data_IF_959396306531
#
_entry.id   IF_959396306531
#
_cell.length_a   1.000
_cell.length_b   1.000
_cell.length_c   1.000
_cell.angle_alpha   90.00
_cell.angle_beta   90.00
_cell.angle_gamma   90.00
#
_symmetry.space_group_name_H-M   'P 1'
#
loop_
_entity.id
_entity.type
_entity.pdbx_description
1 polymer ?
#
# COMPACT_ATOMS: atom_id res chain seq x y z
N UNK A 1 -36.83 37.97 43.59
CA UNK A 1 -36.39 36.67 43.12
C UNK A 1 -36.27 36.77 41.39
N UNK A 2 -35.11 36.18 41.08
CA UNK A 2 -34.45 36.53 39.94
C UNK A 2 -34.43 35.08 38.55
N UNK A 3 -35.21 35.69 38.00
CA UNK A 3 -35.59 34.72 37.10
C UNK A 3 -34.77 34.04 36.37
N UNK A 4 -34.45 32.29 36.70
CA UNK A 4 -33.51 31.64 36.01
C UNK A 4 -33.94 31.11 34.46
N UNK A 5 -33.34 31.79 33.01
CA UNK A 5 -33.59 31.14 32.21
C UNK A 5 -33.02 30.56 31.68
N UNK A 6 -33.09 29.10 31.31
CA UNK A 6 -32.70 27.83 31.18
C UNK A 6 -31.88 28.29 29.35
N UNK A 7 -30.96 28.13 28.64
CA UNK A 7 -30.81 28.04 27.59
C UNK A 7 -31.22 26.92 26.83
N UNK A 8 -32.43 27.06 25.68
CA UNK A 8 -32.61 25.87 24.79
C UNK A 8 -31.61 25.82 23.57
N UNK A 9 -30.45 25.01 24.44
CA UNK A 9 -29.59 24.26 23.48
C UNK A 9 -30.38 23.50 22.48
N UNK A 10 -30.86 23.37 21.90
CA UNK A 10 -31.51 22.30 20.85
C UNK A 10 -30.64 22.33 19.58
N UNK A 11 -29.69 21.30 20.37
CA UNK A 11 -28.99 21.13 19.11
C UNK A 11 -29.14 21.00 17.83
N UNK A 12 -29.40 21.40 17.04
CA UNK A 12 -30.81 20.81 15.33
C UNK A 12 -30.34 19.84 14.68
N UNK A 13 -30.11 18.58 15.09
CA UNK A 13 -29.45 17.63 14.20
C UNK A 13 -29.96 17.53 12.54
N UNK A 14 -31.63 17.64 12.79
CA UNK A 14 -31.97 17.87 11.54
C UNK A 14 -31.24 18.50 10.53
N UNK A 15 -30.66 19.54 10.63
CA UNK A 15 -29.87 20.18 9.52
C UNK A 15 -28.47 19.58 9.13
N UNK A 16 -27.96 18.58 9.67
CA UNK A 16 -27.04 18.08 9.25
C UNK A 16 -27.01 17.13 8.65
N UNK A 17 -28.44 16.30 8.36
CA UNK A 17 -29.27 15.01 7.76
C UNK A 17 -29.78 15.35 6.38
N UNK A 18 -29.52 16.57 5.88
CA UNK A 18 -29.83 17.28 4.95
C UNK A 18 -28.08 17.51 3.38
N UNK A 19 -27.66 17.46 4.74
CA UNK A 19 -25.89 18.29 3.74
C UNK A 19 -25.48 16.67 3.53
N UNK A 20 -26.38 15.21 3.55
CA UNK A 20 -25.69 13.89 3.33
C UNK A 20 -25.37 14.42 1.65
N UNK A 21 -23.63 14.60 2.04
CA UNK A 21 -23.25 15.34 0.84
C UNK A 21 -22.59 13.51 0.25
N UNK A 22 -22.64 13.40 -1.32
CA UNK A 22 -22.23 12.37 -1.89
C UNK A 22 -20.66 11.91 -0.99
N UNK A 23 -20.53 11.02 -0.50
CA UNK A 23 -18.86 10.82 -0.06
C UNK A 23 -18.37 11.05 -0.80
N UNK A 24 -17.60 12.19 -1.32
CA UNK A 24 -16.82 12.68 -2.28
C UNK A 24 -15.67 11.40 -2.63
N UNK A 25 -16.02 10.72 -3.64
CA UNK A 25 -15.05 9.61 -3.39
C UNK A 25 -13.63 10.31 -3.97
N UNK A 26 -12.84 9.10 -3.74
CA UNK A 26 -11.12 9.89 -3.45
C UNK A 26 -10.90 9.76 -5.17
N UNK A 27 -10.94 10.53 -5.81
CA UNK A 27 -11.22 11.20 -7.19
C UNK A 27 -9.57 10.50 -7.50
N UNK A 28 -10.10 9.84 -8.60
CA UNK A 28 -8.26 9.07 -8.93
C UNK A 28 -7.62 9.85 -10.02
N UNK A 29 -8.15 11.37 -10.41
CA UNK A 29 -7.59 12.32 -11.02
C UNK A 29 -6.52 12.79 -9.83
N UNK A 30 -7.16 12.93 -8.53
CA UNK A 30 -6.43 13.49 -6.90
C UNK A 30 -5.09 12.41 -6.73
N UNK A 31 -5.44 11.23 -7.00
CA UNK A 31 -4.30 9.77 -6.44
C UNK A 31 -3.67 9.98 -7.27
N UNK A 32 -3.75 9.87 -8.52
CA UNK A 32 -2.99 9.79 -10.11
C UNK A 32 -1.86 11.40 -9.97
N UNK A 33 -2.56 12.56 -9.23
CA UNK A 33 -1.31 13.73 -9.06
C UNK A 33 -1.02 13.43 -8.23
N UNK A 34 -0.96 13.13 -6.70
CA UNK A 34 -0.26 12.69 -5.87
C UNK A 34 0.76 12.03 -5.78
N UNK A 35 1.08 10.92 -6.55
CA UNK A 35 1.46 9.79 -6.80
C UNK A 35 2.70 10.58 -7.88
N UNK A 36 2.15 11.57 -8.76
CA UNK A 36 2.96 11.84 -9.61
C UNK A 36 4.03 13.43 -9.39
N UNK A 37 3.55 13.58 -8.26
CA UNK A 37 4.18 14.72 -7.60
C UNK A 37 5.73 13.94 -6.16
N UNK A 38 4.77 13.29 -5.65
CA UNK A 38 5.58 12.64 -4.34
C UNK A 38 6.50 11.50 -4.64
N UNK A 39 6.26 10.57 -6.10
CA UNK A 39 7.08 9.39 -6.23
C UNK A 39 8.51 10.50 -6.71
N UNK A 40 8.36 11.57 -8.22
CA UNK A 40 9.56 12.43 -8.59
C UNK A 40 10.59 13.31 -7.42
N UNK A 41 9.83 13.65 -6.35
CA UNK A 41 10.21 14.14 -5.17
C UNK A 41 11.10 12.93 -4.48
N UNK A 42 10.40 11.84 -4.23
CA UNK A 42 11.54 10.80 -3.42
C UNK A 42 12.21 10.37 -4.50
N UNK A 43 11.98 9.87 -5.57
CA UNK A 43 13.40 9.80 -6.85
C UNK A 43 14.65 10.62 -6.57
N UNK A 44 14.06 12.10 -6.82
CA UNK A 44 15.26 13.34 -6.37
C UNK A 44 16.24 13.24 -5.55
N UNK A 45 14.97 12.79 -3.87
CA UNK A 45 15.65 12.84 -3.00
C UNK A 45 16.86 12.00 -2.49
N UNK A 46 16.90 10.47 -3.24
CA UNK A 46 17.09 9.81 -3.33
C UNK A 46 18.92 9.84 -3.78
N UNK A 47 18.21 10.34 -4.89
CA UNK A 47 19.40 10.61 -6.28
C UNK A 47 20.41 11.49 -5.91
N UNK A 48 19.79 12.73 -4.79
CA UNK A 48 21.06 13.98 -4.50
C UNK A 48 22.54 13.63 -4.00
N UNK A 49 22.91 12.58 -4.22
CA UNK A 49 24.17 12.04 -3.89
C UNK A 49 24.42 12.27 -5.53
N UNK A 50 25.74 12.80 -5.40
CA UNK A 50 26.19 13.31 -6.88
C UNK A 50 26.78 12.09 -7.52
N UNK A 51 26.82 11.83 -8.53
CA UNK A 51 27.11 10.26 -9.21
C UNK A 51 26.49 10.36 -10.61
N UNK A 52 27.18 10.05 -11.78
CA UNK A 52 26.68 9.62 -12.80
C UNK A 52 25.73 8.34 -13.25
N UNK A 53 25.48 7.27 -12.36
CA UNK A 53 24.70 6.46 -12.50
C UNK A 53 23.09 7.02 -12.02
N UNK A 54 22.93 8.14 -11.41
CA UNK A 54 22.09 8.68 -11.12
C UNK A 54 21.03 9.80 -11.77
N UNK A 55 21.70 9.91 -13.12
CA UNK A 55 21.39 11.09 -13.59
C UNK A 55 20.15 11.00 -14.71
N UNK A 56 19.76 9.70 -15.28
CA UNK A 56 18.49 9.28 -15.85
C UNK A 56 17.86 9.36 -15.18
N UNK A 57 17.40 9.24 -13.82
CA UNK A 57 16.11 9.14 -13.05
C UNK A 57 16.35 10.54 -12.33
N UNK A 58 17.16 11.39 -12.38
CA UNK A 58 16.44 13.08 -11.77
C UNK A 58 16.34 13.53 -12.86
N UNK A 59 16.61 13.27 -14.66
CA UNK A 59 15.95 14.34 -15.45
C UNK A 59 14.72 13.40 -15.86
N UNK A 60 14.28 12.32 -15.45
CA UNK A 60 12.75 11.46 -15.36
C UNK A 60 11.77 12.10 -14.67
N UNK A 61 12.82 12.29 -13.37
CA UNK A 61 11.86 12.75 -11.88
C UNK A 61 11.82 14.02 -12.04
N UNK A 62 12.32 14.96 -12.70
CA UNK A 62 12.41 16.46 -12.98
C UNK A 62 11.05 16.54 -14.45
N UNK A 63 11.12 15.72 -15.46
CA UNK A 63 10.42 15.94 -16.69
C UNK A 63 8.86 15.61 -15.78
N UNK A 64 8.60 14.69 -14.94
CA UNK A 64 7.00 14.14 -14.59
C UNK A 64 7.01 15.40 -13.98
N UNK A 65 7.51 15.96 -12.88
CA UNK A 65 6.91 17.24 -11.95
C UNK A 65 6.74 18.48 -12.82
N UNK A 66 7.52 18.52 -13.71
CA UNK A 66 7.30 19.86 -15.02
C UNK A 66 5.78 19.67 -15.51
N UNK A 67 5.72 18.15 -15.93
CA UNK A 67 4.90 17.82 -17.14
C UNK A 67 3.29 18.40 -15.88
N UNK A 68 3.56 17.55 -15.21
CA UNK A 68 2.70 17.70 -14.00
C UNK A 68 2.12 19.10 -13.53
N UNK A 69 3.10 19.83 -13.39
CA UNK A 69 3.20 21.27 -12.92
C UNK A 69 2.39 22.42 -13.99
N UNK A 70 2.68 21.84 -15.13
CA UNK A 70 2.48 22.76 -16.22
C UNK A 70 0.51 22.08 -16.73
N UNK A 71 0.44 20.64 -16.55
CA UNK A 71 -1.08 20.32 -16.85
C UNK A 71 -1.75 20.77 -15.71
N UNK A 72 -1.21 21.28 -14.11
CA UNK A 72 -1.51 21.76 -13.18
C UNK A 72 -2.63 23.14 -13.64
N UNK A 73 -1.61 24.13 -14.61
CA UNK A 73 -1.90 25.03 -14.61
C UNK A 73 -3.01 25.66 -15.68
N UNK A 74 -2.82 24.70 -17.17
CA UNK A 74 -3.76 24.62 -18.02
C UNK A 74 -4.83 23.96 -17.73
N UNK A 75 -4.62 22.37 -17.71
CA UNK A 75 -5.41 21.40 -17.23
C UNK A 75 -6.07 20.70 -15.98
N UNK A 76 -6.46 21.70 -14.73
CA UNK A 76 -6.17 21.32 -13.62
C UNK A 76 -7.21 20.14 -13.30
N UNK A 77 -8.16 20.08 -13.92
CA UNK A 77 -9.07 18.85 -13.90
C UNK A 77 -8.19 17.15 -14.44
N UNK A 78 -7.92 17.45 -15.10
CA UNK A 78 -7.21 16.50 -15.71
C UNK A 78 -5.24 16.37 -15.73
N UNK A 79 -4.69 17.57 -14.93
CA UNK A 79 -3.49 17.08 -14.44
C UNK A 79 -2.82 15.88 -13.72
N UNK A 80 -3.64 15.34 -12.81
CA UNK A 80 -3.57 13.84 -12.20
C UNK A 80 -3.46 13.00 -13.28
N UNK A 81 -4.52 12.56 -13.94
CA UNK A 81 -3.95 11.71 -15.17
C UNK A 81 -2.77 12.15 -16.28
N UNK A 82 -2.71 12.94 -16.97
CA UNK A 82 -1.52 13.43 -17.48
C UNK A 82 -0.36 13.54 -16.62
N UNK A 83 -0.12 13.79 -15.21
CA UNK A 83 1.31 13.14 -14.78
C UNK A 83 1.20 12.11 -14.60
N UNK A 84 0.44 11.64 -14.30
CA UNK A 84 0.48 9.92 -13.79
C UNK A 84 0.91 9.25 -14.81
N UNK A 85 0.30 9.50 -16.21
CA UNK A 85 0.81 8.77 -17.29
C UNK A 85 2.22 8.74 -17.49
N UNK A 86 2.82 10.36 -17.47
CA UNK A 86 4.05 10.57 -17.98
C UNK A 86 4.98 9.75 -16.87
N UNK A 87 4.35 10.03 -15.18
CA UNK A 87 4.77 9.03 -14.14
C UNK A 87 4.95 7.52 -14.59
N UNK A 88 3.86 6.96 -15.06
CA UNK A 88 4.03 5.60 -15.14
C UNK A 88 5.27 5.43 -16.78
N UNK A 89 5.13 5.53 -17.41
CA UNK A 89 5.73 5.63 -18.86
C UNK A 89 7.17 6.12 -18.07
N UNK A 90 7.40 6.84 -17.53
CA UNK A 90 9.04 7.32 -17.30
C UNK A 90 9.66 7.17 -16.39
N UNK A 91 8.81 6.31 -15.08
CA UNK A 91 9.24 5.90 -14.08
C UNK A 91 9.12 4.99 -13.54
N UNK A 92 7.67 4.53 -13.40
CA UNK A 92 6.96 3.13 -13.23
C UNK A 92 7.39 1.78 -14.07
N UNK A 93 7.42 2.29 -15.24
CA UNK A 93 7.47 1.23 -16.46
C UNK A 93 9.00 0.94 -16.55
N UNK A 94 10.30 1.50 -16.36
CA UNK A 94 11.19 1.29 -16.53
C UNK A 94 11.50 0.67 -14.97
N UNK A 95 11.28 0.89 -14.04
CA UNK A 95 11.82 0.92 -12.20
C UNK A 95 11.28 -1.04 -12.28
N UNK A 96 9.80 -1.64 -12.69
CA UNK A 96 9.45 -2.42 -12.97
C UNK A 96 10.38 -3.10 -13.98
N UNK A 97 10.34 -2.90 -15.12
CA UNK A 97 11.31 -3.48 -15.89
C UNK A 97 12.61 -4.30 -15.72
N UNK A 98 13.33 -2.84 -15.11
CA UNK A 98 14.48 -3.13 -14.80
C UNK A 98 15.00 -4.51 -13.81
N UNK A 99 13.48 -4.33 -12.62
CA UNK A 99 13.42 -5.89 -11.65
C UNK A 99 13.05 -6.91 -12.35
N UNK A 100 12.80 -6.87 -13.79
CA UNK A 100 12.12 -8.44 -14.37
C UNK A 100 13.60 -8.75 -15.36
N UNK A 101 14.52 -7.85 -15.88
CA UNK A 101 15.61 -7.88 -15.95
C UNK A 101 16.79 -8.38 -15.23
N UNK A 102 16.54 -8.26 -14.20
CA UNK A 102 17.37 -8.67 -13.15
C UNK A 102 17.08 -10.21 -12.77
N UNK A 103 15.69 -10.41 -12.67
CA UNK A 103 14.95 -11.58 -12.73
C UNK A 103 15.23 -12.46 -13.20
N UNK A 104 15.16 -12.20 -14.81
CA UNK A 104 15.58 -13.10 -15.96
C UNK A 104 17.18 -13.42 -16.07
N UNK A 105 17.75 -12.70 -15.53
CA UNK A 105 19.28 -12.78 -15.65
C UNK A 105 19.89 -13.90 -14.23
N UNK A 106 19.20 -12.98 -13.62
CA UNK A 106 19.11 -14.21 -12.33
C UNK A 106 18.25 -16.09 -12.84
N UNK A 107 17.73 -15.89 -13.60
CA UNK A 107 17.19 -17.42 -14.08
C UNK A 107 17.85 -17.66 -15.59
N UNK A 108 19.81 -17.20 -15.69
CA UNK A 108 20.03 -17.25 -16.72
C UNK A 108 19.35 -16.93 -17.79
N UNK A 109 18.70 -16.22 -17.95
CA UNK A 109 17.75 -15.88 -19.21
C UNK A 109 18.17 -14.79 -19.77
N UNK A 110 19.74 -14.53 -20.35
CA UNK A 110 20.46 -13.08 -20.49
C UNK A 110 19.93 -13.06 -21.82
N UNK A 111 19.70 -13.75 -22.86
CA UNK A 111 18.82 -13.22 -24.28
C UNK A 111 17.31 -12.56 -24.27
N UNK A 112 16.67 -12.95 -23.28
CA UNK A 112 15.32 -12.58 -22.58
C UNK A 112 15.74 -11.15 -21.92
N UNK A 113 16.46 -11.14 -21.10
CA UNK A 113 17.29 -9.58 -20.22
C UNK A 113 17.56 -8.75 -21.39
N UNK A 114 18.49 -9.26 -21.88
CA UNK A 114 18.92 -8.48 -22.91
C UNK A 114 17.85 -7.93 -23.39
N UNK A 115 17.03 -8.70 -24.64
CA UNK A 115 15.81 -7.98 -25.42
C UNK A 115 15.27 -6.99 -24.38
N UNK A 116 14.73 -7.58 -23.59
CA UNK A 116 13.99 -6.66 -22.48
C UNK A 116 14.66 -5.04 -22.12
N UNK A 117 15.81 -5.09 -21.41
CA UNK A 117 16.93 -3.86 -21.27
C UNK A 117 16.80 -3.14 -22.65
N UNK A 118 17.23 -3.45 -23.82
CA UNK A 118 16.93 -2.75 -25.19
C UNK A 118 15.62 -2.06 -25.25
N UNK A 119 14.72 -2.68 -24.93
CA UNK A 119 13.16 -2.40 -25.30
C UNK A 119 13.14 -1.02 -24.01
N UNK A 120 13.85 -1.42 -22.87
CA UNK A 120 13.22 0.11 -21.96
C UNK A 120 14.60 1.04 -21.91
N UNK A 121 15.66 1.07 -22.65
CA UNK A 121 16.57 1.99 -23.00
C UNK A 121 15.41 3.31 -23.94
N UNK A 122 14.96 3.30 -24.96
CA UNK A 122 13.52 3.53 -25.88
C UNK A 122 13.10 4.80 -24.41
N UNK A 123 12.32 4.02 -23.25
CA UNK A 123 12.09 4.73 -22.03
C UNK A 123 12.16 5.78 -21.37
N UNK A 124 13.47 5.36 -20.93
CA UNK A 124 14.66 5.84 -19.97
C UNK A 124 16.45 5.71 -20.17
N UNK A 125 16.68 6.47 -20.90
CA UNK A 125 18.61 6.51 -21.71
C UNK A 125 19.11 6.30 -20.55
N UNK A 126 19.47 5.59 -19.61
CA UNK A 126 20.16 5.43 -18.04
C UNK A 126 21.27 4.78 -18.51
N UNK A 127 22.46 5.58 -18.33
CA UNK A 127 23.99 4.97 -18.73
C UNK A 127 23.83 3.16 -17.78
N UNK A 128 23.43 3.24 -16.79
CA UNK A 128 23.05 1.57 -16.27
C UNK A 128 22.74 0.62 -17.08
N UNK A 129 21.63 1.43 -18.12
CA UNK A 129 20.73 -0.07 -18.90
C UNK A 129 21.68 0.05 -19.81
N UNK A 130 22.44 0.71 -20.66
CA UNK A 130 23.71 0.49 -21.67
C UNK A 130 24.94 -0.30 -21.23
N UNK A 131 24.98 -0.09 -19.85
CA UNK A 131 25.84 -1.27 -19.12
C UNK A 131 26.19 -2.44 -19.17
N UNK A 132 24.34 -2.71 -18.81
CA UNK A 132 23.48 -4.06 -18.54
C UNK A 132 23.54 -4.58 -19.71
N UNK A 133 22.76 -3.74 -20.56
CA UNK A 133 22.62 -4.24 -22.19
C UNK A 133 24.09 -5.31 -22.29
N UNK A 134 25.10 -4.38 -22.62
CA UNK A 134 26.37 -4.85 -22.52
C UNK A 134 26.90 -6.27 -21.78
N UNK A 135 26.60 -5.89 -20.79
CA UNK A 135 27.02 -7.37 -19.81
C UNK A 135 26.55 -8.56 -20.01
N UNK A 136 25.40 -7.87 -20.60
CA UNK A 136 24.13 -9.51 -20.77
C UNK A 136 24.49 -9.83 -22.10
N UNK A 137 25.01 -9.26 -22.94
CA UNK A 137 25.93 -9.77 -24.04
C UNK A 137 26.83 -10.39 -24.26
N UNK A 138 27.51 -10.21 -23.50
CA UNK A 138 29.20 -11.04 -23.08
C UNK A 138 28.09 -12.43 -22.55
N UNK A 139 27.51 -12.33 -21.27
CA UNK A 139 27.14 -13.44 -20.76
C UNK A 139 26.36 -14.39 -21.49
N UNK A 140 25.50 -14.19 -22.59
CA UNK A 140 24.63 -14.51 -23.95
C UNK A 140 25.40 -15.45 -24.62
N UNK A 141 26.89 -14.69 -25.00
CA UNK A 141 27.43 -14.94 -25.88
C UNK A 141 28.23 -16.97 -24.88
N UNK A 142 29.00 -16.38 -23.63
CA UNK A 142 29.42 -17.44 -22.87
C UNK A 142 28.58 -18.56 -22.74
N UNK A 143 27.37 -18.46 -22.67
CA UNK A 143 25.92 -19.00 -22.28
C UNK A 143 26.14 -20.54 -23.23
N UNK A 144 26.28 -19.67 -25.01
CA UNK A 144 26.37 -20.11 -26.24
C UNK A 144 26.64 -20.91 -26.11
N UNK A 145 28.15 -20.82 -25.83
CA UNK A 145 29.37 -21.53 -25.62
C UNK A 145 29.16 -22.56 -24.78
N UNK A 146 29.17 -22.57 -23.57
CA UNK A 146 28.51 -23.54 -22.40
C UNK A 146 27.76 -24.66 -22.81
N UNK A 147 26.49 -24.18 -23.06
CA UNK A 147 25.57 -25.36 -23.59
C UNK A 147 25.50 -26.02 -24.62
N UNK A 148 26.55 -25.36 -25.69
CA UNK A 148 27.05 -26.32 -26.68
C UNK A 148 28.31 -28.15 -25.89
N UNK A 149 28.25 -27.59 -24.38
CA UNK A 149 28.45 -28.65 -23.52
C UNK A 149 27.34 -29.23 -22.51
N UNK A 150 26.42 -30.26 -23.19
CA UNK A 150 24.86 -30.32 -22.54
C UNK A 150 25.31 -29.90 -20.93
N UNK A 151 23.64 -29.52 -20.86
CA UNK A 151 23.73 -29.15 -19.36
C UNK A 151 22.88 -30.32 -18.48
N UNK A 152 23.04 -30.40 -17.32
CA UNK A 152 22.17 -31.74 -16.69
C UNK A 152 20.94 -30.96 -16.12
N UNK A 153 19.59 -32.23 -15.96
CA UNK A 153 18.54 -31.55 -15.81
C UNK A 153 17.90 -31.13 -14.53
N UNK A 154 19.19 -31.40 -14.26
CA UNK A 154 18.39 -31.69 -12.43
C UNK A 154 18.43 -29.79 -11.72
N UNK A 155 19.28 -29.26 -12.70
CA UNK A 155 19.12 -27.54 -12.18
C UNK A 155 17.45 -26.66 -12.93
N UNK A 156 17.11 -27.27 -13.72
CA UNK A 156 16.29 -26.64 -14.27
C UNK A 156 15.05 -26.90 -13.66
N UNK A 157 14.53 -28.22 -12.65
CA UNK A 157 13.61 -28.31 -11.59
C UNK A 157 13.39 -27.79 -10.59
N UNK A 158 14.78 -27.26 -9.94
CA UNK A 158 14.51 -26.50 -8.65
C UNK A 158 14.26 -25.13 -8.99
N UNK A 159 14.19 -24.32 -9.91
CA UNK A 159 14.40 -23.02 -9.86
C UNK A 159 12.65 -22.38 -10.53
N UNK A 160 11.72 -23.31 -10.99
CA UNK A 160 10.76 -23.43 -11.36
C UNK A 160 9.37 -22.95 -10.15
N UNK A 161 9.78 -24.02 -9.47
CA UNK A 161 9.19 -23.83 -8.22
C UNK A 161 9.07 -22.39 -7.19
N UNK A 162 10.12 -22.01 -7.32
CA UNK A 162 9.76 -20.65 -6.28
C UNK A 162 8.92 -19.53 -6.63
N UNK A 163 8.30 -19.14 -8.06
CA UNK A 163 7.46 -18.04 -8.04
C UNK A 163 6.03 -18.65 -7.73
N UNK A 164 5.40 -19.53 -8.12
CA UNK A 164 4.29 -19.82 -8.01
C UNK A 164 4.12 -20.23 -6.30
N UNK A 165 4.89 -19.94 -5.62
CA UNK A 165 5.23 -20.29 -4.16
C UNK A 165 4.35 -18.47 -3.01
N UNK A 166 4.68 -17.95 -3.96
CA UNK A 166 5.02 -16.77 -3.36
C UNK A 166 3.26 -16.23 -2.38
N UNK A 167 2.51 -16.54 -3.64
CA UNK A 167 0.78 -16.58 -2.13
C UNK A 167 0.35 -17.25 -1.83
N UNK A 168 0.80 -18.64 -1.59
CA UNK A 168 0.23 -19.65 -0.92
C UNK A 168 1.38 -19.77 0.28
N UNK A 169 2.71 -18.93 0.58
CA UNK A 169 2.77 -18.60 1.95
C UNK A 169 2.54 -17.46 2.67
N UNK A 170 1.24 -16.71 2.37
CA UNK A 170 0.44 -16.06 2.92
C UNK A 170 -0.83 -15.93 2.95
N UNK A 171 -1.50 -17.26 3.67
CA UNK A 171 -2.64 -17.31 3.11
C UNK A 171 -3.73 -16.68 4.37
N UNK A 172 -3.29 -16.04 5.49
CA UNK A 172 -4.20 -14.98 5.99
C UNK A 172 -4.21 -13.58 4.93
N UNK A 173 -3.36 -13.41 4.45
CA UNK A 173 -3.61 -12.32 3.26
C UNK A 173 -4.62 -12.50 2.25
N UNK A 174 -4.13 -13.92 1.53
CA UNK A 174 -5.45 -14.25 0.37
C UNK A 174 -6.46 -14.19 1.25
N UNK A 175 -7.16 -14.83 2.93
CA UNK A 175 -8.42 -15.08 2.92
C UNK A 175 -8.61 -13.53 3.18
N UNK A 176 -7.94 -12.44 3.31
CA UNK A 176 -8.33 -10.93 3.88
C UNK A 176 -8.44 -10.63 2.36
N UNK A 177 -7.88 -10.86 1.07
CA UNK A 177 -8.31 -10.40 0.42
C UNK A 177 -9.75 -10.67 -0.63
N UNK A 178 -9.57 -11.93 -0.12
CA UNK A 178 -10.79 -12.59 -0.56
C UNK A 178 -11.92 -12.46 0.11
N UNK A 179 -11.92 -12.02 1.31
CA UNK A 179 -13.29 -11.47 2.09
C UNK A 179 -13.64 -9.93 1.59
N UNK A 180 -12.56 -9.33 1.21
CA UNK A 180 -12.60 -7.65 0.88
C UNK A 180 -13.56 -7.80 -0.50
N UNK A 181 -13.24 -8.57 -1.16
CA UNK A 181 -13.65 -8.67 -2.67
C UNK A 181 -14.85 -9.23 -2.48
N UNK A 182 -15.29 -10.42 -1.44
CA UNK A 182 -16.55 -11.03 -1.52
C UNK A 182 -17.76 -9.91 -0.65
N UNK A 183 -16.98 -8.72 0.13
CA UNK A 183 -18.33 -8.32 0.53
C UNK A 183 -18.40 -6.84 -0.22
N UNK A 184 -17.35 -6.75 -0.94
CA UNK A 184 -17.65 -5.96 -2.10
C UNK A 184 -18.46 -6.23 -3.17
N UNK A 185 -18.48 -7.39 -3.47
CA UNK A 185 -19.56 -8.02 -4.32
C UNK A 185 -20.89 -7.89 -3.86
N UNK A 186 -21.25 -8.07 -2.59
CA UNK A 186 -22.00 -8.60 -1.83
C UNK A 186 -22.83 -6.71 -1.90
N UNK A 187 -21.98 -5.72 -1.99
CA UNK A 187 -22.57 -4.31 -1.67
C UNK A 187 -22.90 -3.93 -2.92
N UNK A 188 -22.36 -4.32 -3.94
CA UNK A 188 -22.98 -3.86 -5.24
C UNK A 188 -24.50 -5.05 -5.29
N UNK A 189 -24.89 -5.62 -4.69
CA UNK A 189 -26.22 -5.95 -4.79
C UNK A 189 -27.20 -5.40 -4.09
N UNK A 190 -27.04 -4.72 -3.52
CA UNK A 190 -28.00 -3.68 -2.33
C UNK A 190 -27.97 -2.48 -3.37
N UNK A 191 -27.73 -2.13 -4.60
CA UNK A 191 -27.33 -0.76 -5.48
C UNK A 191 -26.48 -0.26 -5.88
N UNK A 192 -26.31 1.02 -5.19
CA UNK A 192 -25.67 2.15 -5.75
C UNK A 192 -24.38 1.97 -4.53
N UNK A 193 -23.24 1.28 -4.69
CA UNK A 193 -22.29 0.84 -3.60
C UNK A 193 -20.95 2.23 -3.44
N UNK A 194 -21.90 3.39 -4.19
CA UNK A 194 -21.23 4.87 -4.27
C UNK A 194 -22.02 5.37 -2.55
N UNK A 195 -23.17 5.08 -2.48
CA UNK A 195 -24.40 5.59 -2.02
C UNK A 195 -24.13 5.67 -0.62
N UNK A 196 -23.77 6.83 0.49
CA UNK A 196 -23.52 6.87 1.76
C UNK A 196 -24.93 5.69 2.64
N UNK A 197 -25.92 5.57 1.74
CA UNK A 197 -27.09 5.60 2.65
C UNK A 197 -27.02 4.36 2.78
N UNK A 198 -26.35 3.59 1.21
CA UNK A 198 -26.57 1.87 1.04
C UNK A 198 -25.24 1.34 2.59
N UNK A 199 -23.79 2.10 2.44
CA UNK A 199 -23.25 1.54 3.36
C UNK A 199 -23.24 1.77 4.75
N UNK A 200 -24.20 2.65 4.67
CA UNK A 200 -24.63 2.94 6.12
C UNK A 200 -25.27 1.70 6.74
N UNK A 201 -26.45 1.36 5.78
CA UNK A 201 -27.44 -0.12 6.04
C UNK A 201 -26.50 -1.08 6.31
N UNK A 202 -25.27 -1.46 5.70
CA UNK A 202 -24.88 -2.58 5.48
C UNK A 202 -23.50 -2.49 6.68
N UNK A 203 -23.38 -1.40 7.44
CA UNK A 203 -22.34 -1.52 8.76
C UNK A 203 -21.46 -0.70 8.52
N UNK A 204 -21.40 0.49 7.69
CA UNK A 204 -20.58 1.58 7.69
C UNK A 204 -20.24 1.94 9.55
N UNK A 205 -19.14 2.30 9.99
CA UNK A 205 -18.81 3.15 10.72
C UNK A 205 -19.12 4.31 11.47
N UNK A 206 -20.51 4.43 11.75
CA UNK A 206 -21.03 5.76 12.41
C UNK A 206 -20.80 5.85 13.90
N UNK A 207 -20.06 6.77 14.76
CA UNK A 207 -19.68 7.12 16.05
C UNK A 207 -21.11 7.19 16.97
N UNK A 208 -22.21 7.86 16.35
CA UNK A 208 -23.34 8.16 16.83
C UNK A 208 -23.73 6.65 16.80
N UNK A 209 -24.21 5.89 15.87
CA UNK A 209 -24.58 4.70 16.24
C UNK A 209 -24.21 3.44 17.05
N UNK A 210 -22.77 3.69 16.93
CA UNK A 210 -22.09 2.82 17.52
C UNK A 210 -22.24 2.88 19.17
N UNK A 211 -22.29 4.36 20.08
CA UNK A 211 -21.85 5.40 21.25
C UNK A 211 -23.54 4.95 21.69
N UNK A 212 -24.52 5.64 20.74
CA UNK A 212 -25.62 6.21 20.76
C UNK A 212 -26.69 5.05 20.81
N UNK A 213 -26.81 4.32 20.00
CA UNK A 213 -27.55 3.25 19.49
C UNK A 213 -27.16 1.71 20.07
N UNK A 214 -25.99 1.43 20.40
CA UNK A 214 -25.62 0.31 20.92
C UNK A 214 -24.96 -0.66 19.39
N UNK A 215 -24.92 0.01 18.55
CA UNK A 215 -24.77 -0.63 17.37
C UNK A 215 -23.04 -0.80 16.95
N UNK A 216 -22.40 -1.85 18.10
CA UNK A 216 -21.32 -2.13 18.27
C UNK A 216 -21.05 -2.91 17.00
N UNK A 217 -21.53 -3.49 16.68
CA UNK A 217 -21.28 -4.48 15.18
C UNK A 217 -20.49 -3.92 13.90
N UNK A 218 -20.59 -2.29 13.94
CA UNK A 218 -20.10 -1.86 12.83
C UNK A 218 -18.54 -1.43 13.10
N UNK A 219 -18.41 -1.82 14.10
CA UNK A 219 -16.84 -1.77 14.41
C UNK A 219 -15.80 -2.81 13.54
N UNK A 220 -16.60 -3.98 13.50
CA UNK A 220 -16.31 -5.13 12.62
C UNK A 220 -16.48 -4.99 11.26
N UNK A 221 -17.74 -4.58 11.22
CA UNK A 221 -18.82 -4.72 9.45
C UNK A 221 -17.79 -3.82 8.64
N UNK A 222 -17.64 -2.50 8.90
CA UNK A 222 -17.02 -0.95 8.57
C UNK A 222 -15.50 -1.70 8.10
N UNK A 223 -14.46 -2.50 8.80
CA UNK A 223 -13.57 -2.74 8.14
C UNK A 223 -13.49 -3.77 6.83
N UNK A 224 -14.60 -4.39 6.71
CA UNK A 224 -14.60 -4.72 4.72
C UNK A 224 -15.64 -4.24 3.95
N UNK A 225 -15.69 -2.59 4.12
CA UNK A 225 -16.83 -2.44 3.43
C UNK A 225 -16.05 -1.26 3.04
N UNK A 226 -16.36 -0.65 1.11
CA UNK A 226 -15.86 -0.19 0.15
C UNK A 226 -16.43 0.99 -0.12
N UNK A 227 -16.13 1.90 -0.16
CA UNK A 227 -16.49 3.51 -1.10
C UNK A 227 -16.43 2.97 -2.10
N UNK A 228 -16.45 2.50 -3.42
CA UNK A 228 -16.45 2.46 -4.86
C UNK A 228 -15.16 1.33 -5.26
N UNK A 229 -14.77 0.79 -6.40
CA UNK A 229 -13.96 0.14 -7.06
C UNK A 229 -12.66 0.87 -6.91
N UNK A 230 -12.35 2.24 -6.90
CA UNK A 230 -10.33 2.51 -6.73
C UNK A 230 -10.73 2.19 -5.04
N UNK A 231 -11.21 2.62 -4.59
CA UNK A 231 -11.10 2.14 -2.28
C UNK A 231 -10.82 0.83 -2.14
N UNK A 232 -11.65 0.01 -2.79
CA UNK A 232 -11.37 -1.35 -2.96
C UNK A 232 -10.03 -1.93 -3.91
N UNK A 233 -9.79 -1.59 -4.70
CA UNK A 233 -8.80 -1.62 -5.14
C UNK A 233 -7.04 -1.27 -4.87
N UNK A 234 -7.15 -0.07 -4.36
CA UNK A 234 -5.87 0.41 -3.56
C UNK A 234 -5.62 -0.28 -2.19
N UNK A 235 -7.12 -0.69 -1.44
CA UNK A 235 -7.11 -1.25 -0.57
C UNK A 235 -6.27 -2.59 -0.47
N UNK A 236 -6.81 -3.23 -1.42
CA UNK A 236 -6.53 -4.87 -1.81
C UNK A 236 -4.68 -4.93 -2.22
N UNK A 237 -4.56 -4.10 -3.14
CA UNK A 237 -2.93 -3.54 -2.98
C UNK A 237 -2.28 -3.39 -1.90
N UNK A 238 -2.70 -2.57 -1.28
CA UNK A 238 -1.30 -2.46 -0.01
C UNK A 238 -1.56 -3.29 0.76
N UNK A 239 -3.19 -4.01 1.22
CA UNK A 239 -2.97 -5.74 1.83
C UNK A 239 -1.66 -6.56 0.97
N UNK A 240 -1.73 -6.68 -0.77
CA UNK A 240 -1.20 -7.50 -0.98
C UNK A 240 0.59 -7.42 -1.01
N UNK A 241 0.90 -6.25 -1.07
CA UNK A 241 2.46 -5.95 -1.10
C UNK A 241 2.62 -5.61 -0.01
N UNK A 242 2.01 -5.00 1.55
CA UNK A 242 2.66 -5.00 2.58
C UNK A 242 2.28 -6.20 3.62
N UNK A 243 1.13 -7.12 3.52
CA UNK A 243 0.86 -8.25 4.16
C UNK A 243 1.75 -9.19 4.20
N UNK A 244 2.36 -9.91 3.25
CA UNK A 244 2.87 -10.93 3.02
C UNK A 244 4.30 -11.22 3.50
N UNK A 245 5.13 -9.99 3.57
CA UNK A 245 6.15 -9.81 4.46
C UNK A 245 6.16 -10.17 6.13
N UNK A 246 4.72 -9.31 7.04
CA UNK A 246 4.28 -9.69 7.75
C UNK A 246 4.02 -10.79 8.01
N UNK A 247 3.02 -11.27 7.68
CA UNK A 247 2.60 -13.00 7.74
C UNK A 247 3.65 -14.36 7.46
N UNK A 248 4.64 -13.95 6.70
CA UNK A 248 5.77 -15.00 6.79
C UNK A 248 6.81 -14.63 7.56
N UNK A 249 6.70 -13.58 8.48
CA UNK A 249 7.62 -13.85 9.58
C UNK A 249 7.06 -13.75 11.10
N UNK A 250 5.81 -13.58 11.18
CA UNK A 250 4.96 -13.95 12.57
C UNK A 250 4.10 -15.53 12.28
N UNK A 251 3.76 -15.86 11.13
CA UNK A 251 2.54 -16.94 10.73
C UNK A 251 1.17 -16.47 10.38
N UNK A 252 0.40 -17.31 9.91
CA UNK A 252 -1.02 -17.12 9.76
C UNK A 252 -1.82 -16.59 10.62
N UNK A 253 -1.89 -16.92 11.53
CA UNK A 253 -2.80 -16.52 13.14
C UNK A 253 -2.46 -15.34 13.52
N UNK A 254 -0.92 -15.00 14.09
CA UNK A 254 -0.49 -13.86 14.41
C UNK A 254 -0.96 -13.06 13.37
N UNK A 255 -1.10 -12.93 12.09
CA UNK A 255 -1.12 -11.89 11.10
C UNK A 255 -2.51 -11.64 11.41
N UNK A 256 -3.26 -12.27 11.22
CA UNK A 256 -4.80 -12.37 11.14
C UNK A 256 -5.50 -11.66 12.75
N UNK A 257 -4.68 -12.25 13.98
CA UNK A 257 -4.76 -11.26 14.86
C UNK A 257 -4.22 -9.91 14.94
N UNK A 258 -3.48 -9.38 14.70
CA UNK A 258 -2.62 -8.01 14.06
C UNK A 258 -3.70 -7.36 13.26
N UNK A 259 -4.03 -8.10 12.16
CA UNK A 259 -5.37 -7.44 11.31
C UNK A 259 -6.29 -6.70 12.13
N UNK A 260 -7.07 -7.73 12.63
CA UNK A 260 -8.50 -7.37 13.33
C UNK A 260 -7.94 -6.38 14.61
N UNK A 261 -7.15 -6.79 15.25
CA UNK A 261 -7.31 -5.90 16.40
C UNK A 261 -6.74 -4.58 16.18
N UNK A 262 -5.91 -4.55 14.91
CA UNK A 262 -5.74 -3.29 14.13
C UNK A 262 -7.18 -2.39 13.57
N UNK A 263 -7.69 -3.24 13.03
CA UNK A 263 -9.02 -2.82 12.34
C UNK A 263 -10.05 -2.27 13.84
N UNK A 264 -10.18 -3.07 14.73
CA UNK A 264 -10.78 -2.84 16.30
C UNK A 264 -10.36 -1.33 16.80
N UNK A 265 -8.62 -1.35 16.76
CA UNK A 265 -8.39 0.05 17.56
C UNK A 265 -8.81 0.99 16.72
N UNK A 266 -8.71 1.13 15.26
CA UNK A 266 -8.54 2.18 14.29
C UNK A 266 -10.25 2.51 14.48
N UNK A 267 -11.31 1.71 14.35
CA UNK A 267 -12.60 1.92 14.29
C UNK A 267 -13.13 2.42 15.53
N UNK A 268 -12.24 1.61 16.80
CA UNK A 268 -12.37 2.03 18.02
C UNK A 268 -11.97 3.52 18.51
N UNK A 269 -10.90 3.30 18.12
CA UNK A 269 -10.00 5.18 17.96
C UNK A 269 -10.97 6.17 17.44
N UNK A 270 -11.50 5.90 16.68
CA UNK A 270 -12.35 7.17 15.79
C UNK A 270 -13.05 7.42 16.57
N UNK A 271 -14.23 6.54 17.36
CA UNK A 271 -15.04 6.83 17.92
C UNK A 271 -15.01 6.95 18.85
N UNK A 272 -13.97 6.76 19.61
CA UNK A 272 -13.28 7.32 21.08
C UNK A 272 -12.92 9.11 20.82
N UNK A 273 -11.97 9.10 20.03
CA UNK A 273 -11.59 10.30 19.90
C UNK A 273 -13.00 11.43 18.83
N UNK A 274 -14.22 10.97 18.41
CA UNK A 274 -15.39 11.79 18.37
C UNK A 274 -16.34 11.95 19.45
N UNK A 275 -15.63 11.04 20.26
CA UNK A 275 -16.38 11.40 21.79
C UNK A 275 -16.03 12.48 22.59
N UNK A 276 -14.54 12.55 22.44
CA UNK A 276 -14.13 14.11 22.97
C UNK A 276 -14.07 14.91 21.75
N UNK A 277 -14.78 14.82 20.83
CA UNK A 277 -14.61 16.66 19.95
C UNK A 277 -13.78 16.49 19.15
N UNK A 278 -11.81 15.53 19.01
CA UNK A 278 -11.24 15.78 18.33
C UNK A 278 -11.41 15.41 17.18
N UNK A 279 -12.15 14.91 16.82
CA UNK A 279 -12.47 14.51 15.08
C UNK A 279 -14.34 14.46 15.03
N UNK A 280 -14.51 14.95 13.92
CA UNK A 280 -16.14 14.98 13.05
C UNK A 280 -15.80 13.86 12.22
N UNK A 281 -16.26 12.40 12.13
CA UNK A 281 -16.28 11.46 11.36
C UNK A 281 -17.92 11.50 11.42
N UNK A 282 -18.37 11.70 10.17
CA UNK A 282 -19.64 11.11 10.13
C UNK A 282 -19.95 9.38 9.47
N UNK A 283 -19.26 9.31 8.65
CA UNK A 283 -19.10 8.05 8.05
C UNK A 283 -17.78 7.05 7.82
N UNK A 284 -17.54 6.23 8.06
CA UNK A 284 -16.23 5.25 7.99
C UNK A 284 -16.46 4.26 6.67
N UNK A 285 -16.10 3.52 6.27
CA UNK A 285 -15.42 2.22 5.73
C UNK A 285 -14.08 1.93 5.06
N UNK A 286 -13.65 0.69 5.05
CA UNK A 286 -12.64 0.57 4.33
C UNK A 286 -11.38 -0.37 5.23
N UNK A 287 -11.06 -1.03 4.63
CA UNK A 287 -9.75 -1.94 5.11
C UNK A 287 -8.47 -1.06 5.64
N UNK A 288 -8.02 -0.05 5.51
CA UNK A 288 -7.29 0.82 5.51
C UNK A 288 -6.76 0.64 6.70
N UNK A 289 -7.71 1.23 7.45
CA UNK A 289 -6.64 1.26 9.29
C UNK A 289 -6.46 -0.14 9.65
N UNK A 290 -7.04 -1.42 9.10
CA UNK A 290 -6.32 -2.38 9.45
C UNK A 290 -4.88 -2.38 8.36
N UNK A 291 -4.59 -1.83 7.02
CA UNK A 291 -3.50 -2.43 6.86
C UNK A 291 -2.27 -1.09 6.98
N UNK A 292 -2.94 0.02 7.61
CA UNK A 292 -1.73 0.85 8.82
C UNK A 292 -1.25 -0.11 9.58
N UNK A 293 -2.62 -0.82 10.29
CA UNK A 293 -2.30 -1.49 11.77
C UNK A 293 -1.47 -2.63 10.93
N UNK A 294 -1.47 -3.25 9.98
CA UNK A 294 -0.30 -3.86 9.67
C UNK A 294 1.27 -3.39 9.53
N UNK A 295 1.10 -2.14 8.74
CA UNK A 295 2.48 -1.60 8.90
C UNK A 295 3.25 -1.03 10.28
N UNK A 296 2.16 -0.62 11.20
CA UNK A 296 2.53 -0.85 12.69
C UNK A 296 2.85 -2.25 13.12
N UNK A 297 2.18 -3.15 13.44
CA UNK A 297 2.53 -4.46 13.78
C UNK A 297 4.67 -4.71 12.96
N UNK A 298 4.43 -4.16 11.76
CA UNK A 298 5.70 -4.69 11.58
C UNK A 298 6.73 -3.53 11.82
N UNK A 299 6.47 -2.17 12.31
CA UNK A 299 7.77 -1.36 12.60
C UNK A 299 7.64 -2.21 14.50
N UNK A 300 6.61 -2.45 14.94
CA UNK A 300 6.52 -2.94 16.53
C UNK A 300 7.45 -4.68 16.05
N UNK A 301 7.21 -5.27 15.44
CA UNK A 301 8.21 -6.40 15.37
C UNK A 301 9.20 -5.98 14.50
N UNK A 302 9.80 -5.12 14.08
CA UNK A 302 11.13 -5.03 13.57
C UNK A 302 11.96 -4.27 15.08
N UNK A 303 11.00 -3.73 15.76
CA UNK A 303 11.68 -3.08 16.94
C UNK A 303 12.59 -4.36 18.11
N UNK A 304 10.85 -5.22 18.34
CA UNK A 304 11.64 -6.31 18.95
C UNK A 304 12.68 -7.37 18.55
N UNK A 305 12.61 -6.91 17.28
CA UNK A 305 13.57 -8.35 16.77
C UNK A 305 14.44 -7.60 15.74
N UNK A 306 15.13 -6.26 16.69
CA UNK A 306 16.39 -5.41 16.13
C UNK A 306 17.26 -6.41 15.59
N UNK A 307 17.79 -7.12 15.82
CA UNK A 307 18.77 -8.33 15.43
C UNK A 307 18.61 -9.58 14.11
N UNK A 308 17.35 -9.32 13.71
CA UNK A 308 17.17 -9.69 12.57
C UNK A 308 17.94 -9.09 11.04
N UNK A 309 18.12 -9.73 9.79
CA UNK A 309 18.96 -8.99 8.99
C UNK A 309 17.93 -7.67 8.42
N UNK A 310 18.92 -7.16 8.10
CA UNK A 310 18.50 -5.29 7.81
C UNK A 310 17.25 -5.04 8.15
N UNK A 311 17.38 -5.15 9.94
CA UNK A 311 15.99 -4.52 10.31
C UNK A 311 15.80 -3.40 10.36
N UNK A 312 17.06 -2.38 10.44
CA UNK A 312 17.35 -1.50 10.59
C UNK A 312 16.64 -0.24 9.04
N UNK A 313 17.15 -0.98 8.01
CA UNK A 313 16.69 -0.65 6.49
C UNK A 313 15.20 -0.79 6.85
N UNK A 314 14.51 -1.80 7.07
CA UNK A 314 13.18 -1.89 7.07
C UNK A 314 12.26 -1.13 7.72
N UNK A 315 12.66 -1.10 8.62
CA UNK A 315 12.10 0.03 9.82
C UNK A 315 12.39 1.55 8.78
N UNK A 316 13.45 1.48 8.44
CA UNK A 316 13.47 2.98 7.67
C UNK A 316 12.28 3.00 6.45
N UNK A 317 12.19 1.75 5.96
CA UNK A 317 11.32 1.89 4.54
C UNK A 317 9.85 2.01 5.29
N UNK A 318 9.53 1.33 6.36
CA UNK A 318 8.33 1.68 7.11
C UNK A 318 8.20 3.41 7.85
N UNK A 319 8.80 3.82 7.91
CA UNK A 319 8.61 4.79 8.81
C UNK A 319 8.75 6.30 6.74
N UNK A 320 9.17 5.54 6.01
CA UNK A 320 8.82 6.29 4.62
C UNK A 320 7.34 5.77 4.14
N UNK A 321 6.72 4.51 4.35
CA UNK A 321 5.27 4.07 4.43
C UNK A 321 4.48 4.96 5.14
N UNK A 322 4.95 5.02 6.67
CA UNK A 322 4.35 5.86 7.12
C UNK A 322 4.23 7.78 6.98
N UNK A 323 5.22 7.91 6.61
CA UNK A 323 5.38 9.34 5.98
C UNK A 323 4.83 9.90 4.65
N UNK A 324 4.49 8.64 3.48
CA UNK A 324 3.89 9.08 2.22
C UNK A 324 2.57 8.97 2.80
N UNK A 325 1.86 8.12 3.55
CA UNK A 325 0.73 7.92 3.98
C UNK A 325 -0.16 9.03 4.76
N UNK A 326 0.79 9.80 5.87
CA UNK A 326 0.54 10.99 6.20
C UNK A 326 -0.10 11.75 4.92
N UNK A 327 1.47 12.28 4.52
CA UNK A 327 1.05 12.95 2.91
C UNK A 327 0.01 12.97 2.47
N UNK A 328 -0.45 11.65 2.29
CA UNK A 328 -1.88 11.25 1.53
C UNK A 328 -2.79 11.92 1.95
N UNK A 329 -3.11 11.67 3.82
CA UNK A 329 -4.45 11.88 4.31
C UNK A 329 -4.74 13.29 4.86
N UNK A 330 -3.38 13.57 4.37
CA UNK A 330 -3.32 15.20 4.40
C UNK A 330 -3.72 15.74 3.35
N UNK A 331 -3.59 15.44 2.32
CA UNK A 331 -3.42 15.93 0.87
C UNK A 331 -5.14 15.48 -0.01
N UNK A 332 -5.74 14.29 1.30
CA UNK A 332 -7.37 13.92 0.67
C UNK A 332 -8.25 13.74 1.52
N UNK A 333 -9.05 15.17 2.03
CA UNK A 333 -9.97 15.09 3.20
C UNK A 333 -10.89 14.10 3.57
N UNK A 334 -11.24 12.84 2.34
CA UNK A 334 -11.90 11.95 2.43
C UNK A 334 -11.27 10.59 3.13
N UNK A 335 -10.03 10.67 3.29
CA UNK A 335 -9.42 10.02 3.92
C UNK A 335 -9.42 10.30 5.27
N UNK A 336 -9.73 9.00 6.11
CA UNK A 336 -9.46 9.58 7.26
C UNK A 336 -7.95 8.93 8.19
N UNK A 337 -7.15 10.13 8.00
CA UNK A 337 -6.18 10.44 8.75
C UNK A 337 -6.65 9.63 11.04
N UNK A 338 -7.50 9.79 11.39
CA UNK A 338 -7.65 9.67 12.66
C UNK A 338 -7.69 7.94 12.66
N UNK A 339 -8.16 7.24 11.40
CA UNK A 339 -8.41 6.13 11.57
C UNK A 339 -6.93 5.02 11.14
N UNK A 340 -6.27 5.49 10.10
CA UNK A 340 -4.90 5.07 9.69
C UNK A 340 -3.96 5.67 11.09
N UNK A 341 -4.15 6.49 11.84
CA UNK A 341 -3.17 6.89 12.91
C UNK A 341 -3.40 5.92 14.31
N UNK A 342 -4.54 5.95 14.54
CA UNK A 342 -5.48 4.54 15.27
C UNK A 342 -4.88 3.13 14.97
N UNK A 343 -5.45 3.05 14.38
CA UNK A 343 -4.73 1.71 13.27
C UNK A 343 -2.98 1.48 13.74
N UNK A 344 -2.56 2.45 12.77
CA UNK A 344 -1.19 2.33 12.90
C UNK A 344 -0.32 1.90 14.61
N UNK A 345 -1.06 2.46 15.43
CA UNK A 345 -1.04 2.85 16.69
C UNK A 345 -1.52 1.17 17.78
N UNK A 346 -2.13 1.26 17.48
CA UNK A 346 -2.62 -0.20 18.22
C UNK A 346 -1.60 -1.40 17.10
N UNK A 347 -1.78 -1.49 15.91
CA UNK A 347 -1.23 -2.29 14.91
C UNK A 347 0.47 -2.09 15.78
N UNK A 348 1.07 -1.28 15.86
CA UNK A 348 2.79 -1.21 16.82
C UNK A 348 2.36 -1.82 17.91
N UNK A 349 1.98 -1.72 18.72
CA UNK A 349 1.90 -1.91 20.28
C UNK A 349 1.31 -4.10 19.95
N UNK A 350 0.39 -4.15 18.90
CA UNK A 350 0.07 -5.58 18.84
C UNK A 350 1.42 -6.20 18.14
N UNK A 351 2.04 -5.75 17.08
CA UNK A 351 2.95 -6.37 16.90
C UNK A 351 4.44 -6.21 17.90
N UNK A 352 4.21 -5.71 18.42
CA UNK A 352 5.37 -5.68 20.17
C UNK A 352 4.85 -6.81 20.86
N UNK A 353 3.37 -7.11 20.86
CA UNK A 353 2.97 -8.09 22.24
C UNK A 353 3.09 -9.55 21.43
N UNK A 354 2.14 -9.60 20.37
CA UNK A 354 2.10 -11.08 19.60
C UNK A 354 3.29 -11.15 18.85
N UNK A 355 4.45 -10.83 18.38
CA UNK A 355 5.42 -11.28 17.68
C UNK A 355 5.99 -12.44 18.76
N UNK A 356 6.45 -13.57 17.31
CA UNK A 356 6.90 -14.57 18.53
C UNK A 356 8.46 -15.05 19.35
N UNK A 357 8.51 -15.24 19.98
CA UNK A 357 9.70 -15.35 21.01
C UNK A 357 10.91 -15.59 20.33
N UNK A 358 10.77 -17.00 19.48
CA UNK A 358 11.49 -17.08 18.64
C UNK A 358 11.73 -17.01 17.34
N UNK A 359 12.14 -16.01 16.10
CA UNK A 359 12.31 -16.41 14.62
C UNK A 359 13.00 -17.40 14.17
N UNK A 360 12.06 -18.63 13.60
CA UNK A 360 12.47 -20.04 12.70
C UNK A 360 13.33 -19.09 12.20
N UNK A 361 15.05 -19.13 12.32
CA UNK A 361 15.62 -18.77 11.17
C UNK A 361 15.69 -20.01 10.25
N UNK A 362 15.47 -19.91 8.63
CA UNK A 362 16.11 -20.91 8.14
C UNK A 362 16.96 -20.94 8.23
N UNK A 363 17.25 -22.57 8.22
CA UNK A 363 19.33 -23.13 8.19
C UNK A 363 18.97 -22.89 6.70
N UNK A 364 20.33 -22.39 5.96
CA UNK A 364 21.02 -22.36 4.99
C UNK A 364 21.01 -23.75 4.38
N UNK A 365 20.16 -24.29 2.77
CA UNK A 365 20.63 -25.52 2.77
C UNK A 365 21.43 -26.31 3.29
N UNK A 366 21.70 -27.15 3.63
CA UNK A 366 23.39 -28.10 3.95
C UNK A 366 23.77 -27.81 1.89
N UNK A 367 24.54 -27.75 1.68
CA UNK A 367 25.26 -27.70 0.85
C UNK A 367 26.23 -28.96 0.80
N UNK A 368 25.41 -30.21 0.49
CA UNK A 368 25.90 -31.21 0.27
C UNK A 368 27.12 -31.02 -0.14
N UNK A 369 28.19 -31.78 0.79
CA UNK A 369 30.06 -31.43 0.13
C UNK A 369 29.91 -32.94 -0.47
#
# INVERSE_FOLDING_TARGET
MLNVQRPSSTFNFQSIYLVAAKIDMVDLNHIFLFIAVISPLLVLARAWRPGETHRGWRIAALVVLATTAASWVVFRQQAGYIGGSVWFALLFVPAIGLRKVTELAAQDRYRSARKLATALQILHPSAELREQVAFFRVLESRQNDENAVSPSPIQRGMRQQDRHRHLWKAPAVLVFILLNIAVFLFEISFGDWTDPRTLRQLGALEPYAVVVQGEYWRLFTALFLHAGSAHLFFNVLALYVLGPPLERSIGALRFAACYLISGFGSSGGVVLLTMFGLVHATQLVGASGCVMGIVGAWAGFLLRHHHVPRARQRLANVAMIVVIQVAFDLSTPQVSMAAHLCGLITGFFAGLAIAPKKIPLRQPARIVQ
#
